data_IF_084634123418
#
_entry.id   IF_084634123418
#
_cell.length_a   1.000
_cell.length_b   1.000
_cell.length_c   1.000
_cell.angle_alpha   90.00
_cell.angle_beta   90.00
_cell.angle_gamma   90.00
#
_symmetry.space_group_name_H-M   'P 1'
#
loop_
_entity.id
_entity.type
_entity.pdbx_description
1 polymer ?
#
# COMPACT_ATOMS: atom_id res chain seq x y z
N UNK A 1 25.81 -23.68 28.91
CA UNK A 1 24.79 -23.59 28.08
C UNK A 1 23.78 -22.79 28.06
N UNK A 2 23.56 -21.41 28.94
CA UNK A 2 22.43 -20.84 29.04
C UNK A 2 22.56 -19.34 29.15
N UNK A 3 23.97 -19.30 28.46
CA UNK A 3 24.18 -17.30 27.96
C UNK A 3 24.05 -17.02 26.84
N UNK A 4 23.93 -18.04 25.71
CA UNK A 4 24.16 -18.54 23.99
C UNK A 4 22.58 -17.57 24.04
N UNK A 5 21.17 -18.28 24.11
CA UNK A 5 19.65 -18.02 24.43
C UNK A 5 19.41 -16.44 24.65
N UNK A 6 20.08 -15.57 25.45
CA UNK A 6 19.89 -14.13 25.72
C UNK A 6 20.73 -13.76 24.97
N UNK A 7 21.62 -13.87 24.56
CA UNK A 7 21.87 -13.28 23.29
C UNK A 7 21.78 -12.85 21.72
N UNK A 8 20.65 -13.90 21.70
CA UNK A 8 20.10 -14.02 20.58
C UNK A 8 19.15 -13.31 20.56
N UNK A 9 18.06 -13.07 21.36
CA UNK A 9 17.21 -12.54 21.85
C UNK A 9 17.73 -10.75 21.65
N UNK A 10 18.33 -10.39 22.18
CA UNK A 10 18.81 -9.16 22.15
C UNK A 10 19.55 -8.65 20.67
N UNK A 11 19.79 -9.60 19.65
CA UNK A 11 20.57 -8.72 18.75
C UNK A 11 19.71 -8.97 17.74
N UNK A 12 18.18 -9.74 17.83
CA UNK A 12 16.87 -9.81 17.20
C UNK A 12 16.63 -8.41 16.96
N UNK A 13 16.36 -8.09 18.50
CA UNK A 13 15.27 -6.78 19.13
C UNK A 13 16.37 -5.49 18.34
N UNK A 14 17.80 -5.51 18.15
CA UNK A 14 18.68 -4.72 17.63
C UNK A 14 18.41 -4.49 16.38
N UNK A 15 18.25 -5.58 15.14
CA UNK A 15 18.35 -5.61 14.30
C UNK A 15 16.81 -4.89 13.71
N UNK A 16 15.97 -5.16 14.72
CA UNK A 16 14.66 -4.83 14.24
C UNK A 16 14.26 -2.72 14.55
N UNK A 17 15.38 -2.14 15.07
CA UNK A 17 15.31 -0.70 15.39
C UNK A 17 16.07 0.00 14.44
N UNK A 18 16.89 -0.71 13.38
CA UNK A 18 17.79 0.16 12.25
C UNK A 18 16.86 0.64 11.17
N UNK A 19 15.82 0.55 10.97
CA UNK A 19 15.30 0.53 9.42
C UNK A 19 14.73 1.69 9.21
N UNK A 20 14.73 2.75 10.41
CA UNK A 20 14.35 4.05 10.16
C UNK A 20 15.23 5.10 10.05
N UNK A 21 15.84 5.03 9.08
CA UNK A 21 16.94 5.69 8.15
C UNK A 21 16.80 6.03 6.57
N UNK A 22 16.18 6.35 6.06
CA UNK A 22 16.83 7.06 4.72
C UNK A 22 16.12 8.38 4.15
N UNK A 23 16.91 9.38 4.57
CA UNK A 23 16.42 11.04 3.94
C UNK A 23 17.66 10.72 2.87
N UNK A 24 17.17 10.84 1.81
CA UNK A 24 17.67 11.78 0.57
C UNK A 24 17.06 12.82 -0.69
N UNK A 25 17.26 13.83 -0.95
CA UNK A 25 17.10 15.18 -0.89
C UNK A 25 17.39 15.16 -2.15
N UNK A 26 16.17 15.85 -3.26
CA UNK A 26 16.37 17.24 -3.82
C UNK A 26 16.61 16.70 -5.78
N UNK A 27 15.15 16.71 -6.51
CA UNK A 27 15.45 18.33 -7.65
C UNK A 27 13.81 18.14 -8.55
N UNK A 28 13.53 18.93 -8.06
CA UNK A 28 11.72 19.72 -8.78
C UNK A 28 11.88 20.28 -9.91
N UNK A 29 11.33 20.07 -10.94
CA UNK A 29 10.67 21.18 -12.16
C UNK A 29 9.69 21.25 -12.34
N UNK A 30 9.22 22.53 -11.58
CA UNK A 30 7.51 22.96 -11.73
C UNK A 30 7.12 23.18 -13.15
N UNK A 31 5.71 23.00 -13.15
CA UNK A 31 4.61 23.58 -13.72
C UNK A 31 3.06 22.40 -13.40
N UNK A 32 2.13 22.90 -13.31
CA UNK A 32 1.39 24.41 -12.88
C UNK A 32 0.03 23.99 -12.85
N UNK A 33 -0.89 25.24 -11.51
CA UNK A 33 -2.01 24.92 -10.71
C UNK A 33 -2.84 25.32 -11.65
N UNK A 34 -4.29 24.10 -11.50
CA UNK A 34 -5.69 24.62 -11.56
C UNK A 34 -6.16 24.85 -10.37
N UNK A 35 -7.08 25.96 -10.21
CA UNK A 35 -7.57 26.52 -8.87
C UNK A 35 -9.06 25.68 -8.72
N UNK A 36 -8.65 25.35 -7.62
CA UNK A 36 -9.86 24.62 -6.47
C UNK A 36 -9.74 25.65 -5.53
N UNK A 37 -10.22 25.99 -5.10
CA UNK A 37 -10.47 26.72 -3.49
C UNK A 37 -10.03 26.26 -2.25
N UNK A 38 -8.40 26.32 -2.35
CA UNK A 38 -7.52 25.93 -1.36
C UNK A 38 -7.84 26.46 0.28
N UNK A 39 -8.62 27.61 0.41
CA UNK A 39 -8.40 28.39 1.20
C UNK A 39 -8.96 27.15 2.90
N UNK A 40 -9.29 26.49 2.57
CA UNK A 40 -10.14 25.75 3.66
C UNK A 40 -9.55 24.01 4.55
N UNK A 41 -8.62 23.74 3.38
CA UNK A 41 -8.14 22.40 3.70
C UNK A 41 -7.11 22.63 4.70
N UNK A 42 -7.28 22.31 6.01
CA UNK A 42 -6.03 21.96 7.03
C UNK A 42 -5.22 22.09 6.83
N UNK A 43 -3.63 22.28 6.61
CA UNK A 43 -2.94 21.83 6.40
C UNK A 43 -1.96 20.49 7.01
N UNK A 44 -2.54 20.33 7.70
CA UNK A 44 -2.74 18.75 8.40
C UNK A 44 -3.14 17.80 7.76
N UNK A 45 -4.14 17.83 7.55
CA UNK A 45 -5.24 16.73 6.31
C UNK A 45 -3.95 16.27 5.18
N UNK A 46 -3.98 17.70 4.56
CA UNK A 46 -2.98 17.12 3.30
C UNK A 46 -1.71 16.39 3.39
N UNK A 47 -1.04 16.43 4.89
CA UNK A 47 -0.06 15.88 5.18
C UNK A 47 -0.39 14.27 5.54
N UNK A 48 -1.58 14.26 6.46
CA UNK A 48 -1.65 12.91 7.17
C UNK A 48 -2.39 12.23 5.61
N UNK A 49 -2.74 12.62 4.56
CA UNK A 49 -3.01 12.11 3.57
C UNK A 49 -1.46 11.00 2.89
N UNK A 50 -0.86 11.44 2.72
CA UNK A 50 0.37 11.21 2.41
C UNK A 50 0.38 9.28 2.00
N UNK A 51 0.88 8.60 1.54
CA UNK A 51 1.04 7.49 1.31
C UNK A 51 2.63 6.78 0.34
N UNK A 52 2.70 5.47 0.49
CA UNK A 52 3.85 5.02 -0.05
C UNK A 52 3.13 3.99 -0.71
N UNK A 53 2.13 3.13 0.15
CA UNK A 53 1.48 1.92 -0.44
C UNK A 53 0.00 2.34 -0.03
N UNK A 54 -1.07 1.06 -0.48
CA UNK A 54 -2.20 1.38 -0.27
C UNK A 54 -2.60 0.83 1.60
N UNK A 55 -1.85 0.08 2.07
CA UNK A 55 -2.09 0.20 3.18
C UNK A 55 -1.96 1.47 4.00
N UNK A 56 -1.46 2.47 3.90
CA UNK A 56 -1.43 3.53 4.64
C UNK A 56 -2.71 4.22 4.51
N UNK A 57 -3.78 4.08 3.29
CA UNK A 57 -4.86 4.45 3.36
C UNK A 57 -5.60 4.00 4.01
N UNK A 58 -5.71 2.67 4.77
CA UNK A 58 -6.93 1.98 5.85
C UNK A 58 -7.72 2.79 6.54
N UNK A 59 -6.77 3.91 6.72
CA UNK A 59 -7.79 5.29 7.60
C UNK A 59 -8.97 6.06 6.91
N UNK A 60 -8.89 6.03 5.76
CA UNK A 60 -9.79 6.44 4.64
C UNK A 60 -10.34 5.31 3.92
N UNK A 61 -11.71 4.70 4.15
CA UNK A 61 -12.03 3.60 3.28
C UNK A 61 -12.49 4.42 2.11
N UNK A 62 -12.10 3.11 1.11
CA UNK A 62 -12.70 2.97 -0.93
C UNK A 62 -11.65 4.82 -1.13
N UNK A 63 -10.51 4.66 -0.11
CA UNK A 63 -9.00 5.29 -0.71
C UNK A 63 -8.05 4.51 -1.28
N UNK A 64 -7.08 4.76 -2.40
CA UNK A 64 -6.31 4.02 -2.51
C UNK A 64 -4.96 4.79 -2.54
N UNK A 65 -3.53 4.61 -2.95
CA UNK A 65 -2.13 5.24 -2.86
C UNK A 65 -2.38 5.88 -4.43
N UNK A 66 -2.45 6.83 -4.27
CA UNK A 66 -2.41 7.61 -6.25
C UNK A 66 -1.52 8.75 -5.69
N UNK A 67 -1.01 9.51 -7.41
CA UNK A 67 -0.39 10.29 -7.26
C UNK A 67 -1.38 11.48 -7.28
N UNK A 68 -1.17 12.20 -6.31
CA UNK A 68 -2.06 13.63 -6.46
C UNK A 68 -1.99 14.56 -8.10
N UNK A 69 -2.66 14.73 -8.74
CA UNK A 69 -2.60 15.64 -9.69
C UNK A 69 -2.29 16.98 -9.73
N UNK A 70 -2.65 17.70 -8.49
CA UNK A 70 -2.04 19.02 -7.71
C UNK A 70 -0.69 19.08 -7.77
N UNK A 71 -0.15 18.09 -7.03
CA UNK A 71 1.78 18.60 -7.08
C UNK A 71 2.11 16.91 -6.82
N UNK A 72 1.71 16.13 -7.74
CA UNK A 72 2.05 14.99 -8.34
C UNK A 72 2.57 14.22 -6.69
N UNK A 73 2.07 14.34 -5.63
CA UNK A 73 2.84 13.58 -4.67
C UNK A 73 1.51 12.80 -3.51
N UNK A 74 2.32 11.39 -3.69
CA UNK A 74 1.41 9.78 -3.31
C UNK A 74 0.74 10.31 -1.99
N UNK A 75 -1.15 10.13 -2.25
CA UNK A 75 -1.25 10.54 -1.19
C UNK A 75 -2.60 9.34 -1.10
N UNK A 76 -3.44 9.20 -0.41
CA UNK A 76 -4.62 8.29 -0.52
C UNK A 76 -5.88 9.26 -1.01
N UNK A 77 -6.41 8.71 -2.18
CA UNK A 77 -7.39 9.56 -3.11
C UNK A 77 -8.40 8.83 -3.62
N UNK A 78 -9.76 8.99 -3.85
CA UNK A 78 -10.55 8.57 -4.37
C UNK A 78 -10.28 8.14 -5.56
N UNK A 79 -11.42 7.64 -6.32
CA UNK A 79 -11.05 6.91 -7.55
C UNK A 79 -11.41 7.92 -8.77
N UNK A 80 -11.98 9.17 -8.51
CA UNK A 80 -11.92 10.19 -8.85
C UNK A 80 -10.47 10.99 -9.08
N UNK A 81 -9.62 10.73 -8.37
CA UNK A 81 -8.37 11.63 -7.97
C UNK A 81 -8.99 12.83 -7.03
N UNK A 82 -10.04 12.94 -5.95
CA UNK A 82 -10.25 13.55 -5.04
C UNK A 82 -9.85 13.41 -3.90
N UNK A 83 -9.38 14.09 -2.83
CA UNK A 83 -9.08 13.54 -1.70
C UNK A 83 -10.50 13.25 -1.13
N UNK A 84 -10.59 12.71 0.16
CA UNK A 84 -11.60 12.28 0.95
C UNK A 84 -12.17 13.41 1.46
N UNK A 85 -13.38 13.51 1.73
CA UNK A 85 -13.92 14.93 2.04
C UNK A 85 -14.98 14.26 3.27
N UNK A 86 -14.43 14.27 4.51
CA UNK A 86 -15.09 14.18 5.90
C UNK A 86 -14.47 12.52 5.99
N UNK A 87 -13.72 12.34 5.27
CA UNK A 87 -13.03 10.89 5.75
C UNK A 87 -13.97 9.72 4.74
N UNK A 88 -14.73 10.40 3.57
CA UNK A 88 -15.63 9.06 2.48
C UNK A 88 -15.40 9.82 1.32
N UNK A 89 -15.27 9.07 0.25
CA UNK A 89 -15.61 9.23 -1.19
C UNK A 89 -16.83 9.45 -1.96
N UNK A 90 -17.06 10.31 -2.58
CA UNK A 90 -18.21 10.47 -3.25
C UNK A 90 -18.10 9.26 -4.22
N UNK A 91 -17.20 8.90 -4.63
CA UNK A 91 -17.15 8.07 -5.94
C UNK A 91 -16.53 6.62 -5.52
N UNK A 92 -16.95 5.50 -5.64
CA UNK A 92 -16.40 3.71 -4.90
C UNK A 92 -15.47 3.42 -5.83
N UNK A 93 -14.74 2.87 -5.67
CA UNK A 93 -13.73 2.45 -6.39
C UNK A 93 -14.23 0.99 -7.16
N UNK A 94 -13.73 0.81 -8.60
CA UNK A 94 -14.01 -0.46 -9.24
C UNK A 94 -13.41 -1.54 -8.86
N UNK A 95 -14.31 -2.61 -8.70
CA UNK A 95 -13.95 -4.40 -8.22
C UNK A 95 -12.87 -4.39 -9.14
N UNK A 96 -12.81 -5.91 -8.71
CA UNK A 96 -11.24 -7.00 -9.73
C UNK A 96 -12.09 -7.44 -10.85
N UNK A 97 -11.18 -7.14 -11.76
CA UNK A 97 -11.58 -8.13 -13.39
C UNK A 97 -12.69 -6.99 -13.78
N UNK A 98 -12.65 -5.27 -13.61
CA UNK A 98 -13.66 -4.04 -14.02
C UNK A 98 -12.57 -3.29 -14.92
N UNK A 99 -12.76 -2.87 -15.73
CA UNK A 99 -12.17 -1.94 -16.32
C UNK A 99 -11.67 -0.71 -16.01
N UNK A 100 -10.28 0.01 -15.88
CA UNK A 100 -9.93 0.37 -15.19
C UNK A 100 -8.80 1.31 -16.13
N UNK A 101 -8.58 2.75 -15.99
CA UNK A 101 -7.36 4.02 -16.55
C UNK A 101 -6.30 3.63 -15.72
N UNK A 102 -6.55 3.61 -14.23
CA UNK A 102 -5.51 4.02 -12.90
C UNK A 102 -5.58 3.40 -12.17
N UNK A 103 -4.58 2.52 -11.38
CA UNK A 103 -4.27 2.32 -9.99
C UNK A 103 -5.36 2.92 -8.57
N UNK A 104 -5.69 3.93 -8.92
CA UNK A 104 -6.45 4.14 -7.64
C UNK A 104 -8.09 4.16 -7.84
N UNK A 105 -8.54 3.65 -9.31
CA UNK A 105 -9.94 3.66 -9.80
C UNK A 105 -10.17 2.27 -9.10
N UNK A 106 -9.17 1.35 -8.83
CA UNK A 106 -9.29 0.05 -7.92
C UNK A 106 -9.61 -0.41 -6.96
N UNK A 107 -10.01 -1.41 -5.86
CA UNK A 107 -9.63 -1.65 -4.68
C UNK A 107 -8.61 -1.59 -4.03
N UNK A 108 -8.39 -1.50 -2.93
CA UNK A 108 -7.54 -1.41 -1.56
C UNK A 108 -6.52 -2.59 -2.29
N UNK A 109 -5.52 -2.56 -2.48
CA UNK A 109 -4.05 -3.55 -2.58
C UNK A 109 -4.20 -3.73 -4.11
N UNK A 110 -5.08 -3.33 -4.76
CA UNK A 110 -5.17 -3.64 -6.94
C UNK A 110 -4.65 -2.67 -7.19
N UNK A 111 -4.07 -2.89 -8.18
CA UNK A 111 -3.54 -2.30 -9.12
C UNK A 111 -4.56 -2.02 -10.95
N UNK A 112 -4.50 -1.28 -11.52
CA UNK A 112 -4.99 -1.52 -13.11
C UNK A 112 -3.81 -1.54 -13.69
N UNK A 113 -3.90 -3.43 -14.99
CA UNK A 113 -2.96 -4.21 -15.52
C UNK A 113 -3.96 -4.33 -16.53
N UNK A 114 -2.97 -4.76 -17.39
CA UNK A 114 -3.55 -5.05 -19.23
C UNK A 114 -4.41 -6.20 -18.66
N UNK A 115 -5.28 -7.14 -19.60
CA UNK A 115 -6.04 -8.41 -19.01
C UNK A 115 -5.31 -9.10 -19.76
N UNK A 116 -4.22 -10.12 -19.27
CA UNK A 116 -3.71 -11.10 -19.79
C UNK A 116 -4.63 -12.64 -20.40
N UNK A 117 -5.00 -12.62 -20.06
CA UNK A 117 -6.02 -13.89 -20.19
C UNK A 117 -7.25 -13.50 -20.92
N UNK A 118 -7.18 -12.49 -22.03
CA UNK A 118 -7.89 -11.73 -22.84
C UNK A 118 -7.25 -11.89 -24.44
N UNK A 119 -8.09 -12.12 -25.53
CA UNK A 119 -7.70 -11.97 -27.14
C UNK A 119 -7.66 -10.08 -27.41
N UNK A 120 -7.51 -9.32 -26.28
CA UNK A 120 -7.60 -7.83 -27.03
C UNK A 120 -6.36 -7.21 -25.46
N UNK A 121 -5.21 -7.44 -25.91
CA UNK A 121 -4.40 -6.88 -24.86
C UNK A 121 -4.27 -5.28 -24.49
N UNK A 122 -5.85 -4.49 -25.32
CA UNK A 122 -5.73 -2.88 -25.05
C UNK A 122 -6.75 -3.13 -24.06
N UNK A 123 -7.62 -3.92 -23.12
CA UNK A 123 -8.44 -3.92 -22.24
C UNK A 123 -7.15 -3.86 -20.75
N UNK A 124 -7.72 -2.60 -20.39
CA UNK A 124 -6.96 -2.81 -18.65
C UNK A 124 -8.15 -3.17 -17.25
N UNK A 125 -7.97 -3.91 -16.86
CA UNK A 125 -9.08 -4.51 -15.37
C UNK A 125 -8.21 -4.20 -14.36
N UNK A 126 -8.90 -3.92 -13.27
CA UNK A 126 -8.37 -4.51 -11.93
C UNK A 126 -7.84 -5.40 -11.38
N UNK A 127 -6.65 -5.77 -11.40
CA UNK A 127 -6.13 -6.89 -10.38
C UNK A 127 -5.28 -6.91 -9.02
N UNK A 128 -5.20 -7.81 -8.29
CA UNK A 128 -4.64 -7.50 -6.97
C UNK A 128 -3.06 -8.01 -7.55
N UNK A 129 -2.60 -6.93 -6.83
CA UNK A 129 -1.02 -6.81 -6.57
C UNK A 129 0.19 -8.01 -6.42
N UNK A 130 0.98 -8.55 -6.74
CA UNK A 130 1.70 -9.41 -6.79
C UNK A 130 2.16 -10.48 -5.40
N UNK A 131 1.75 -9.26 -4.32
CA UNK A 131 1.69 -9.78 -2.50
C UNK A 131 0.28 -10.19 -2.51
N UNK A 132 -0.77 -10.11 -3.01
CA UNK A 132 -2.10 -10.14 -2.52
C UNK A 132 -2.85 -11.50 -3.25
N UNK A 133 -3.76 -11.96 -2.84
CA UNK A 133 -4.45 -12.55 -3.27
C UNK A 133 -5.93 -12.06 -3.22
N UNK A 134 -6.30 -12.52 -4.48
CA UNK A 134 -8.25 -12.86 -4.83
C UNK A 134 -9.39 -13.42 -3.44
N UNK A 135 -9.61 -12.62 -2.24
CA UNK A 135 -10.70 -13.70 -1.71
C UNK A 135 -11.94 -12.81 -1.46
N UNK A 136 -13.01 -13.38 -1.89
CA UNK A 136 -14.36 -12.59 -1.96
C UNK A 136 -14.31 -11.45 -2.92
N UNK A 137 -13.41 -11.40 -3.77
CA UNK A 137 -13.70 -10.17 -4.59
C UNK A 137 -12.83 -8.74 -3.79
N UNK A 138 -12.21 -9.07 -2.86
CA UNK A 138 -10.79 -7.78 -1.99
C UNK A 138 -9.81 -8.68 -2.54
N UNK A 139 -8.58 -8.14 -2.25
CA UNK A 139 -7.19 -8.28 -1.69
C UNK A 139 -6.45 -8.57 -0.76
N UNK A 140 -5.89 -9.39 -0.28
CA UNK A 140 -5.88 -9.79 1.10
C UNK A 140 -4.26 -10.49 0.74
N UNK A 141 -3.91 -9.79 1.64
CA UNK A 141 -2.43 -10.72 2.35
C UNK A 141 -1.74 -11.16 2.74
N UNK A 142 -1.67 -12.55 3.85
CA UNK A 142 -2.17 -12.94 4.92
C UNK A 142 -1.45 -13.95 5.44
N UNK A 143 -0.33 -15.13 3.93
CA UNK A 143 -0.08 -16.44 5.38
C UNK A 143 1.09 -16.78 4.59
N UNK A 144 2.15 -16.20 3.68
CA UNK A 144 3.68 -16.42 2.94
C UNK A 144 4.37 -16.22 4.26
N UNK A 145 4.37 -15.70 4.93
CA UNK A 145 5.20 -15.19 6.13
C UNK A 145 5.31 -15.65 7.49
N UNK A 146 3.39 -15.95 7.40
CA UNK A 146 3.47 -16.47 9.20
C UNK A 146 3.44 -18.27 8.90
N UNK A 147 3.70 -18.70 7.52
CA UNK A 147 3.93 -19.82 7.45
C UNK A 147 5.68 -20.49 7.40
N UNK A 148 6.18 -19.54 6.49
CA UNK A 148 8.20 -19.18 7.09
C UNK A 148 8.60 -19.28 8.08
N UNK A 149 7.44 -18.25 9.14
CA UNK A 149 8.08 -18.45 10.22
C UNK A 149 7.80 -19.33 11.24
N UNK A 150 6.39 -19.94 11.38
CA UNK A 150 6.05 -21.48 12.00
C UNK A 150 7.51 -22.23 11.38
N UNK A 151 7.91 -22.50 10.19
CA UNK A 151 8.38 -23.29 10.29
C UNK A 151 10.12 -23.21 10.08
N UNK A 152 10.13 -22.06 10.65
CA UNK A 152 11.52 -21.50 11.41
C UNK A 152 11.69 -21.57 12.76
N UNK A 153 10.64 -21.63 13.17
CA UNK A 153 9.96 -21.81 14.77
C UNK A 153 10.64 -23.33 14.95
N UNK A 154 9.62 -24.63 14.02
CA UNK A 154 10.20 -26.21 14.06
C UNK A 154 11.18 -26.51 13.88
N UNK A 155 11.79 -26.03 13.25
CA UNK A 155 13.36 -26.33 12.83
C UNK A 155 13.72 -26.35 14.20
N UNK A 156 14.24 -24.75 14.59
CA UNK A 156 14.51 -24.08 15.86
C UNK A 156 14.32 -25.28 17.01
N UNK A 157 12.91 -25.50 17.23
CA UNK A 157 12.47 -26.64 18.36
C UNK A 157 13.33 -27.88 18.16
N UNK A 158 13.47 -28.51 16.74
CA UNK A 158 13.59 -30.02 16.59
C UNK A 158 15.08 -29.88 16.98
N UNK A 159 15.80 -29.08 16.75
CA UNK A 159 17.13 -29.26 16.48
C UNK A 159 17.95 -28.62 18.17
N UNK A 160 16.65 -27.65 18.97
CA UNK A 160 17.21 -28.03 20.19
C UNK A 160 16.84 -28.89 21.37
N UNK A 161 16.25 -30.01 20.69
CA UNK A 161 16.12 -31.24 21.30
C UNK A 161 17.06 -32.07 20.99
N UNK A 162 17.63 -32.41 19.88
CA UNK A 162 19.12 -33.20 19.44
C UNK A 162 20.57 -32.65 20.03
#
# INVERSE_FOLDING_TARGET
MRALGKSLVVVSAIVLYCISCNATEIFRTKRGVVPGNAASRPKDTIRKSECRHDNHCKAWPKTSCGKDPVDGKSRCLCADQTHPINDDCITSPQELGMACERDIQCIQLAYCTHNVNETNPDIKICQCREEYTDEDGTCSGGERAIISIFLAIIVAIIFQKY
#
